data_IF_362531682273
#
_entry.id   IF_362531682273
#
_cell.length_a   1.000
_cell.length_b   1.000
_cell.length_c   1.000
_cell.angle_alpha   90.00
_cell.angle_beta   90.00
_cell.angle_gamma   90.00
#
_symmetry.space_group_name_H-M   'P 1'
#
loop_
_entity.id
_entity.type
_entity.pdbx_description
1 polymer ?
#
# COMPACT_ATOMS: atom_id res chain seq x y z
N UNK A 1 15.75 16.91 -7.61
CA UNK A 1 14.64 15.74 -7.63
C UNK A 1 13.81 15.87 -7.25
N UNK A 2 12.28 15.89 -7.69
CA UNK A 2 10.92 16.81 -7.14
C UNK A 2 10.60 16.02 -6.31
N UNK A 3 10.00 16.52 -5.08
CA UNK A 3 9.82 15.73 -3.85
C UNK A 3 8.05 14.18 -4.34
N UNK A 4 7.82 14.61 -4.99
CA UNK A 4 7.11 13.37 -5.76
C UNK A 4 7.70 12.69 -5.93
N UNK A 5 9.02 12.88 -6.84
CA UNK A 5 9.50 11.45 -7.59
C UNK A 5 10.71 10.99 -6.50
N UNK A 6 10.84 11.70 -5.14
CA UNK A 6 11.67 11.18 -4.14
C UNK A 6 10.75 10.08 -3.16
N UNK A 7 9.23 10.74 -2.64
CA UNK A 7 8.53 9.82 -2.40
C UNK A 7 8.67 8.70 -3.31
N UNK A 8 7.79 8.68 -4.32
CA UNK A 8 7.51 7.67 -5.35
C UNK A 8 8.62 6.26 -5.39
N UNK A 9 10.05 7.03 -5.82
CA UNK A 9 11.27 6.20 -5.58
C UNK A 9 11.42 5.41 -4.00
N UNK A 10 11.20 6.11 -2.97
CA UNK A 10 11.02 5.15 -1.67
C UNK A 10 9.99 4.42 -1.34
N UNK A 11 8.62 5.38 -1.65
CA UNK A 11 7.44 4.07 -1.36
C UNK A 11 8.13 2.79 -2.26
N UNK A 12 8.51 2.90 -3.40
CA UNK A 12 8.47 1.82 -3.94
C UNK A 12 9.32 0.64 -3.86
N UNK A 13 10.66 1.49 -3.26
CA UNK A 13 11.40 0.99 -2.61
C UNK A 13 11.02 0.00 -1.36
N UNK A 14 10.05 0.91 -0.22
CA UNK A 14 9.56 0.12 0.95
C UNK A 14 8.38 -1.24 0.41
N UNK A 15 8.16 -1.04 -0.62
CA UNK A 15 6.99 -2.07 -1.47
C UNK A 15 8.13 -3.14 -1.67
N UNK A 16 8.64 -3.03 -2.56
CA UNK A 16 10.08 -4.39 -2.88
C UNK A 16 10.45 -4.75 -0.97
N UNK A 17 10.66 -3.98 -0.79
CA UNK A 17 11.32 -4.42 0.81
C UNK A 17 10.35 -5.67 1.49
N UNK A 18 9.36 -5.37 1.19
CA UNK A 18 8.00 -6.46 1.73
C UNK A 18 7.82 -6.99 1.34
N UNK A 19 8.03 -7.54 -0.56
CA UNK A 19 7.43 -8.28 -1.09
C UNK A 19 8.16 -9.11 -0.95
N UNK A 20 9.72 -8.95 -1.11
CA UNK A 20 11.12 -10.11 -0.74
C UNK A 20 10.72 -10.87 0.21
N UNK A 21 10.85 -9.64 1.53
CA UNK A 21 10.61 -10.30 2.77
C UNK A 21 9.91 -11.30 2.97
N UNK A 22 9.04 -11.08 2.45
CA UNK A 22 7.47 -12.17 2.54
C UNK A 22 7.63 -13.17 1.53
N UNK A 23 8.19 -13.27 0.42
CA UNK A 23 8.86 -14.29 -0.56
C UNK A 23 9.63 -15.21 -0.10
N UNK A 24 10.76 -14.21 0.90
CA UNK A 24 11.92 -15.18 1.33
C UNK A 24 11.42 -15.97 2.50
N UNK A 25 10.46 -15.06 3.46
CA UNK A 25 9.48 -15.71 4.64
C UNK A 25 8.93 -17.04 4.24
N UNK A 26 8.90 -17.19 3.18
CA UNK A 26 7.25 -17.91 2.75
C UNK A 26 5.74 -17.77 3.28
N UNK A 27 5.58 -16.05 3.42
CA UNK A 27 4.34 -15.94 3.82
C UNK A 27 3.76 -15.32 2.46
N UNK A 28 2.35 -16.47 2.82
CA UNK A 28 1.30 -15.70 2.10
C UNK A 28 0.74 -14.77 2.62
N UNK A 29 0.23 -13.88 1.24
CA UNK A 29 -0.23 -12.70 1.27
C UNK A 29 -1.00 -12.12 -0.03
N UNK A 30 -1.91 -10.98 0.51
CA UNK A 30 -2.64 -10.31 -0.73
C UNK A 30 -1.91 -8.76 -1.65
N UNK A 31 -2.49 -8.80 -3.09
CA UNK A 31 -2.01 -7.51 -3.65
C UNK A 31 -3.30 -6.60 -3.86
N UNK A 32 -3.33 -5.71 -3.42
CA UNK A 32 -4.35 -4.81 -3.40
C UNK A 32 -3.67 -3.98 -4.32
N UNK A 33 -4.25 -3.56 -5.91
CA UNK A 33 -3.81 -2.86 -6.77
C UNK A 33 -4.50 -2.34 -8.01
N UNK A 34 -4.13 -1.11 -8.31
CA UNK A 34 -4.73 -0.32 -9.20
C UNK A 34 -4.83 -1.56 -10.79
N UNK A 35 -5.95 -1.76 -11.60
CA UNK A 35 -5.98 -2.37 -12.55
C UNK A 35 -5.71 -1.44 -13.58
N UNK A 36 -5.34 -0.77 -14.02
CA UNK A 36 -4.47 0.44 -14.77
C UNK A 36 -2.82 0.40 -14.79
N UNK A 37 -2.28 -0.73 -13.61
CA UNK A 37 -1.21 -1.04 -14.00
C UNK A 37 -0.87 -2.49 -13.94
N UNK A 38 -1.76 -2.91 -13.93
CA UNK A 38 -1.30 -4.56 -14.05
C UNK A 38 -1.97 -5.10 -15.56
N UNK A 39 -1.02 -6.14 -15.70
CA UNK A 39 -1.14 -6.86 -17.66
C UNK A 39 -1.33 -7.95 -17.44
N UNK A 40 -2.11 -8.86 -18.46
CA UNK A 40 -2.51 -10.22 -18.48
C UNK A 40 -1.91 -10.63 -19.44
N UNK A 41 -1.10 -11.93 -19.68
CA UNK A 41 -0.55 -12.22 -20.90
C UNK A 41 -0.87 -14.03 -20.60
N UNK A 42 -1.80 -14.27 -21.23
CA UNK A 42 -2.56 -13.69 -22.62
C UNK A 42 -3.88 -12.49 -22.14
N UNK A 43 -3.59 -11.03 -22.90
CA UNK A 43 -4.36 -10.63 -22.37
C UNK A 43 -5.98 -11.34 -22.49
N UNK A 44 -7.15 -11.22 -21.72
CA UNK A 44 -8.16 -11.05 -20.46
C UNK A 44 -9.34 -10.57 -21.69
N UNK A 45 -10.68 -11.43 -22.24
CA UNK A 45 -11.24 -10.43 -22.90
C UNK A 45 -11.70 -9.13 -22.22
N UNK A 46 -12.35 -8.14 -23.10
CA UNK A 46 -12.69 -7.14 -22.43
C UNK A 46 -14.17 -7.02 -21.54
N UNK A 47 -14.87 -8.02 -21.89
CA UNK A 47 -15.90 -8.38 -21.26
C UNK A 47 -15.76 -8.79 -19.66
N UNK A 48 -15.01 -9.28 -19.81
CA UNK A 48 -14.48 -9.92 -18.45
C UNK A 48 -13.59 -8.97 -17.34
N UNK A 49 -12.66 -8.39 -18.04
CA UNK A 49 -12.07 -7.17 -17.36
C UNK A 49 -13.11 -5.96 -17.00
N UNK A 50 -14.27 -5.91 -17.98
CA UNK A 50 -15.20 -4.94 -17.09
C UNK A 50 -16.11 -5.36 -15.57
N UNK A 51 -16.30 -6.07 -15.47
CA UNK A 51 -16.56 -7.10 -14.35
C UNK A 51 -15.46 -6.39 -13.11
N UNK A 52 -14.08 -5.88 -13.58
CA UNK A 52 -13.36 -5.30 -12.64
C UNK A 52 -13.34 -3.89 -12.54
N UNK A 53 -13.29 -3.77 -11.37
CA UNK A 53 -13.28 -2.33 -10.99
C UNK A 53 -11.86 -1.79 -11.29
N UNK A 54 -11.98 -0.36 -10.87
CA UNK A 54 -10.50 0.27 -10.52
C UNK A 54 -9.16 -0.23 -10.04
N UNK A 55 -9.91 -1.26 -9.01
CA UNK A 55 -8.70 -1.76 -7.78
C UNK A 55 -9.40 -3.46 -8.03
N UNK A 56 -8.03 -4.13 -7.86
CA UNK A 56 -7.93 -5.87 -7.58
C UNK A 56 -7.14 -6.15 -6.23
N UNK A 57 -7.93 -7.24 -6.07
CA UNK A 57 -7.56 -7.76 -4.90
C UNK A 57 -7.02 -9.47 -5.41
N UNK A 58 -5.33 -9.51 -6.15
CA UNK A 58 -4.92 -10.98 -5.81
C UNK A 58 -4.31 -11.88 -4.46
N UNK A 59 -4.34 -12.81 -4.03
CA UNK A 59 -4.22 -13.16 -3.50
C UNK A 59 -2.86 -14.67 -3.81
N UNK A 60 -1.93 -14.04 -2.97
CA UNK A 60 -0.49 -15.16 -3.08
C UNK A 60 -0.53 -15.77 -2.03
N UNK A 61 -1.18 -17.01 -2.54
CA UNK A 61 -1.11 -18.54 -1.87
C UNK A 61 -0.86 -19.35 -2.84
N UNK A 62 -0.34 -20.59 -2.61
CA UNK A 62 -0.30 -22.12 -4.04
C UNK A 62 0.44 -21.82 -4.76
N UNK A 63 0.04 -22.30 -5.92
CA UNK A 63 0.79 -22.23 -7.51
C UNK A 63 0.87 -20.60 -7.26
N UNK A 64 -0.28 -19.56 -7.38
CA UNK A 64 0.19 -18.41 -7.48
C UNK A 64 1.53 -17.72 -6.80
N UNK A 65 1.66 -18.05 -5.51
CA UNK A 65 2.78 -17.90 -4.76
C UNK A 65 4.16 -18.42 -5.10
N UNK A 66 4.24 -19.72 -5.75
CA UNK A 66 4.98 -20.65 -6.24
C UNK A 66 5.41 -20.00 -7.72
N UNK A 67 4.68 -19.49 -7.96
CA UNK A 67 4.78 -18.86 -9.51
C UNK A 67 5.16 -17.54 -9.38
N UNK A 68 5.30 -17.23 -8.54
CA UNK A 68 5.36 -15.09 -8.35
C UNK A 68 6.92 -14.93 -8.50
N UNK A 69 7.32 -14.54 -9.11
CA UNK A 69 8.70 -13.48 -9.67
C UNK A 69 8.65 -11.86 -9.40
N UNK A 70 9.99 -11.51 -8.59
CA UNK A 70 9.82 -10.09 -8.21
C UNK A 70 11.05 -9.35 -9.23
N UNK A 71 10.61 -8.76 -10.34
CA UNK A 71 12.07 -7.49 -10.74
C UNK A 71 12.02 -6.82 -10.05
N UNK A 72 13.41 -6.02 -10.69
CA UNK A 72 14.14 -5.22 -10.08
C UNK A 72 14.07 -3.96 -11.45
N UNK A 73 14.09 -4.42 -12.22
CA UNK A 73 14.63 -3.77 -13.76
C UNK A 73 13.50 -4.64 -14.71
N UNK A 74 12.51 -3.44 -15.16
CA UNK A 74 11.51 -2.76 -14.79
C UNK A 74 10.89 -3.18 -13.59
N UNK A 75 10.78 -2.16 -12.76
CA UNK A 75 10.34 -3.10 -11.04
C UNK A 75 8.67 -3.21 -11.22
N UNK A 76 8.67 -4.73 -10.85
CA UNK A 76 7.41 -5.22 -11.04
C UNK A 76 7.27 -6.29 -10.58
N UNK A 77 6.10 -7.06 -10.21
CA UNK A 77 5.65 -8.70 -9.63
C UNK A 77 5.22 -9.31 -10.94
N UNK A 78 5.63 -10.56 -11.26
CA UNK A 78 4.53 -11.34 -11.59
C UNK A 78 4.24 -12.53 -11.11
N UNK A 79 2.82 -12.99 -11.74
CA UNK A 79 2.86 -15.00 -10.80
C UNK A 79 1.56 -15.50 -11.79
N UNK A 80 1.17 -16.75 -12.17
CA UNK A 80 0.59 -16.95 -12.61
C UNK A 80 -0.89 -17.05 -12.06
N UNK A 81 -1.95 -17.32 -12.92
CA UNK A 81 -3.38 -16.67 -12.15
C UNK A 81 -4.57 -17.36 -13.07
N UNK A 82 -5.06 -18.69 -12.50
CA UNK A 82 -6.77 -18.85 -13.40
C UNK A 82 -7.59 -18.12 -12.62
N UNK A 83 -7.94 -17.67 -13.81
CA UNK A 83 -9.21 -16.34 -14.03
C UNK A 83 -10.39 -17.01 -14.57
N UNK A 84 -11.47 -17.54 -13.56
CA UNK A 84 -12.42 -17.89 -14.36
C UNK A 84 -12.29 -18.98 -15.11
N UNK A 85 -13.59 -19.36 -16.33
CA UNK A 85 -13.82 -20.48 -17.04
C UNK A 85 -12.46 -21.10 -17.46
N UNK A 86 -11.55 -21.67 -16.87
CA UNK A 86 -10.21 -22.14 -17.40
C UNK A 86 -9.24 -21.26 -17.88
N UNK A 87 -9.31 -20.25 -17.97
CA UNK A 87 -8.08 -19.18 -18.66
C UNK A 87 -7.08 -18.57 -17.34
N UNK A 88 -5.98 -19.34 -17.65
CA UNK A 88 -5.01 -19.17 -17.02
C UNK A 88 -4.04 -18.01 -17.80
N UNK A 89 -3.45 -17.23 -17.02
CA UNK A 89 -2.35 -15.98 -17.44
C UNK A 89 -1.54 -15.73 -16.26
N UNK A 90 -1.01 -15.39 -17.08
CA UNK A 90 0.89 -14.27 -16.14
C UNK A 90 -0.16 -12.95 -16.17
N UNK A 91 -0.32 -13.17 -14.55
CA UNK A 91 -0.28 -11.75 -14.37
C UNK A 91 0.97 -10.88 -14.19
N UNK A 92 1.27 -9.52 -14.39
CA UNK A 92 1.87 -8.54 -14.18
C UNK A 92 1.87 -7.25 -13.79
N UNK A 93 2.61 -6.73 -12.52
CA UNK A 93 1.93 -5.60 -11.77
C UNK A 93 3.29 -4.95 -11.82
N UNK A 94 3.76 -3.76 -12.06
CA UNK A 94 3.84 -2.73 -11.72
C UNK A 94 4.01 -2.49 -10.11
N UNK A 95 5.45 -2.19 -9.90
CA UNK A 95 5.35 -1.83 -8.10
C UNK A 95 4.81 -0.49 -8.17
N UNK A 96 4.20 0.34 -8.49
CA UNK A 96 3.76 1.79 -8.43
C UNK A 96 2.08 1.74 -8.42
N UNK A 97 1.81 0.19 -8.86
CA UNK A 97 0.17 0.39 -8.76
C UNK A 97 0.19 -0.38 -7.86
N UNK A 98 0.81 -1.12 -6.85
CA UNK A 98 0.80 -1.88 -5.41
C UNK A 98 0.26 -0.71 -4.32
N UNK A 99 -1.49 -1.27 -4.07
CA UNK A 99 -1.83 0.08 -3.38
C UNK A 99 -1.19 -0.63 -1.56
N UNK A 100 -1.86 -1.77 -1.86
CA UNK A 100 -1.72 -2.11 -0.49
C UNK A 100 -0.99 -3.65 -0.50
N UNK A 101 -0.35 -4.41 0.67
CA UNK A 101 0.37 -5.98 1.02
C UNK A 101 -0.36 -5.67 2.00
N UNK A 102 -1.46 -6.95 2.33
CA UNK A 102 -1.97 -7.58 3.27
C UNK A 102 -1.87 -9.09 3.59
N UNK A 103 -1.31 -9.19 4.82
CA UNK A 103 -1.28 -10.36 5.57
C UNK A 103 -2.40 -10.26 6.37
N UNK A 104 -2.58 -12.07 6.73
CA UNK A 104 -3.24 -13.09 7.67
C UNK A 104 -2.45 -12.77 8.48
N UNK A 105 -3.15 -12.80 9.71
CA UNK A 105 -3.07 -12.76 10.80
C UNK A 105 -3.04 -13.89 11.91
N UNK A 106 -2.38 -14.58 12.68
CA UNK A 106 -2.23 -16.24 13.63
C UNK A 106 -4.29 -15.85 13.79
N UNK A 107 -5.25 -15.31 13.86
CA UNK A 107 -6.40 -15.34 13.91
C UNK A 107 -7.32 -14.63 12.74
N UNK A 108 -6.68 -14.89 11.25
CA UNK A 108 -7.36 -14.49 10.36
C UNK A 108 -7.57 -13.47 9.61
N UNK A 109 -7.26 -12.45 10.52
CA UNK A 109 -7.46 -10.88 10.68
C UNK A 109 -6.42 -10.31 9.80
N UNK A 110 -7.38 -9.39 8.36
CA UNK A 110 -6.86 -9.11 7.28
C UNK A 110 -5.53 -8.03 8.65
N UNK A 111 -4.21 -7.57 8.30
CA UNK A 111 -3.65 -6.60 8.76
C UNK A 111 -2.28 -6.07 7.34
N UNK A 112 -2.68 -5.00 7.29
CA UNK A 112 -2.14 -4.13 6.08
C UNK A 112 -0.59 -3.87 6.86
N UNK A 113 0.21 -4.69 5.84
CA UNK A 113 1.56 -4.55 6.13
C UNK A 113 2.51 -3.71 5.23
N UNK A 114 2.00 -3.07 4.11
CA UNK A 114 2.01 -1.71 3.25
C UNK A 114 1.06 -1.22 3.18
N UNK A 115 0.94 0.60 2.39
CA UNK A 115 -0.02 0.98 2.37
C UNK A 115 0.96 2.31 1.21
N UNK A 116 -0.11 2.96 -0.13
CA UNK A 116 0.93 3.47 -0.75
C UNK A 116 -0.30 4.64 -0.35
N UNK A 117 0.03 5.92 0.40
CA UNK A 117 -0.84 7.19 -0.25
C UNK A 117 -0.45 7.87 -1.41
N UNK A 118 -1.63 8.95 -1.94
CA UNK A 118 -1.31 9.66 -2.62
C UNK A 118 -0.45 10.57 -2.55
N UNK A 119 0.57 11.06 -3.07
CA UNK A 119 1.59 11.80 -2.72
C UNK A 119 0.72 13.73 -2.80
N UNK A 120 -0.34 13.62 -3.60
CA UNK A 120 -1.00 14.86 -3.80
C UNK A 120 -1.52 15.49 -2.23
N UNK A 121 -2.21 14.26 -1.67
CA UNK A 121 -3.10 14.54 -0.82
C UNK A 121 -2.31 14.40 1.00
N UNK A 122 -0.84 14.04 0.10
CA UNK A 122 -0.09 14.29 1.35
C UNK A 122 0.74 15.68 1.66
N UNK A 123 1.22 16.12 0.42
CA UNK A 123 2.00 16.93 0.53
C UNK A 123 1.16 18.95 -0.01
N UNK A 124 0.15 18.42 0.69
CA UNK A 124 -0.63 19.79 0.63
C UNK A 124 0.32 20.68 1.44
N UNK A 125 0.24 22.41 1.34
CA UNK A 125 0.75 22.67 2.28
C UNK A 125 0.11 23.46 3.42
N UNK A 126 -0.43 22.42 4.66
CA UNK A 126 -1.24 22.82 5.79
C UNK A 126 -0.74 23.37 6.68
N UNK A 127 0.32 23.96 6.77
CA UNK A 127 1.27 24.99 7.82
C UNK A 127 -0.01 25.42 8.76
N UNK A 128 -0.54 26.03 8.49
CA UNK A 128 -1.50 27.07 9.74
C UNK A 128 -2.24 25.92 10.21
N UNK A 129 -3.00 24.94 9.86
CA UNK A 129 -3.75 24.07 9.94
C UNK A 129 -3.03 22.77 11.39
N UNK A 130 -2.22 22.16 11.05
CA UNK A 130 -0.99 21.58 11.75
C UNK A 130 -0.72 22.09 12.94
N UNK A 131 -0.12 23.44 12.87
CA UNK A 131 -0.39 24.50 13.72
C UNK A 131 -0.91 25.01 15.04
N UNK A 132 -2.67 24.75 14.48
CA UNK A 132 -3.87 25.08 14.97
C UNK A 132 -4.25 23.43 15.90
N UNK A 133 -3.76 22.46 15.14
CA UNK A 133 -4.00 21.18 15.76
C UNK A 133 -3.40 20.86 16.73
N UNK A 134 -1.78 21.28 16.89
CA UNK A 134 -1.01 20.95 17.61
C UNK A 134 -0.97 22.04 18.96
N UNK A 135 -1.53 22.95 19.11
CA UNK A 135 -2.35 24.05 19.97
C UNK A 135 -3.09 23.11 20.90
N UNK A 136 -3.98 22.61 20.01
CA UNK A 136 -5.37 22.37 20.66
C UNK A 136 -5.44 21.14 21.56
N UNK A 137 -4.06 20.47 20.51
CA UNK A 137 -4.20 19.02 21.83
C UNK A 137 -3.34 19.44 22.56
N UNK A 138 -2.51 20.59 22.81
CA UNK A 138 -1.47 20.82 24.13
C UNK A 138 -2.74 21.15 24.76
N UNK A 139 -3.45 22.23 24.40
CA UNK A 139 -4.71 22.93 25.60
C UNK A 139 -5.34 21.62 26.19
N UNK A 140 -5.94 20.85 25.41
CA UNK A 140 -6.82 20.20 25.81
C UNK A 140 -7.22 18.95 26.70
N UNK A 141 -5.24 18.81 26.93
CA UNK A 141 -4.76 17.74 27.86
C UNK A 141 -4.68 18.38 29.34
N UNK A 142 -5.70 17.80 30.19
CA UNK A 142 -6.13 18.30 31.84
C UNK A 142 -4.56 18.30 32.26
N UNK A 143 -3.85 17.73 31.98
CA UNK A 143 -2.06 18.16 32.97
C UNK A 143 -1.33 19.00 32.43
N UNK A 144 -1.90 19.45 30.93
CA UNK A 144 -1.45 20.54 30.67
C UNK A 144 -2.07 22.09 31.27
N UNK A 145 -3.39 21.83 31.25
CA UNK A 145 -4.13 23.08 31.65
C UNK A 145 -3.86 23.52 33.29
N UNK A 146 -3.40 22.70 34.18
CA UNK A 146 -2.92 22.43 35.26
C UNK A 146 -1.36 22.95 35.37
N UNK A 147 -0.98 22.40 34.64
CA UNK A 147 0.21 23.19 34.45
C UNK A 147 0.84 24.61 34.00
N UNK A 148 -0.81 25.05 33.06
CA UNK A 148 -0.33 26.04 32.61
C UNK A 148 -0.91 27.25 33.77
N UNK A 149 -2.34 26.60 34.35
CA UNK A 149 -2.71 27.67 35.22
C UNK A 149 -2.08 27.96 36.37
N UNK A 150 -0.93 26.92 37.24
CA UNK A 150 -0.22 26.95 37.89
C UNK A 150 1.27 28.08 37.18
N UNK A 151 1.96 27.90 36.37
CA UNK A 151 2.60 29.14 35.69
C UNK A 151 2.26 30.16 35.69
N UNK A 152 0.51 30.42 35.32
CA UNK A 152 0.08 31.87 35.46
C UNK A 152 -0.07 32.59 37.10
N UNK A 153 -0.27 31.70 38.20
CA UNK A 153 -0.61 32.29 39.64
C UNK A 153 0.89 32.38 40.06
N UNK A 154 1.97 32.17 39.48
CA UNK A 154 3.48 32.67 40.41
C UNK A 154 3.64 34.21 39.71
N UNK A 155 3.43 35.32 40.63
CA UNK A 155 3.80 36.87 40.36
C UNK A 155 5.52 37.14 40.10
#
# INVERSE_FOLDING_TARGET
MDILQRYKAMTNQHCLDCLIFLHETHTHFSVFCALEHVHFDPPIPEEQIADFGSFVLFVLAGYTFESLKIARDPLHISFEAGLGDNFETTVRIALEGVVQIIVKDRNDSNVVLFNRCDPHSMFVDSTAEALQSSKDAILSDPRNQETIATLQREP
#
